data_IF_442209276862
#
_entry.id   IF_442209276862
#
_cell.length_a   1.000
_cell.length_b   1.000
_cell.length_c   1.000
_cell.angle_alpha   90.00
_cell.angle_beta   90.00
_cell.angle_gamma   90.00
#
_symmetry.space_group_name_H-M   'P 1'
#
loop_
_entity.id
_entity.type
_entity.pdbx_description
1 polymer ?
#
# COMPACT_ATOMS: atom_id res chain seq x y z
N UNK A 1 6.91 5.44 -1.81
CA UNK A 1 5.85 5.47 -3.35
C UNK A 1 6.23 6.67 -3.33
N UNK A 2 4.96 7.57 -2.71
CA UNK A 2 4.69 9.09 -2.59
C UNK A 2 5.57 10.18 -2.84
N UNK A 3 6.42 10.04 -1.65
CA UNK A 3 7.92 10.86 -1.66
C UNK A 3 9.04 10.56 -2.53
N UNK A 4 8.64 9.58 -3.17
CA UNK A 4 9.94 9.00 -4.28
C UNK A 4 9.35 9.44 -5.55
N UNK A 5 7.93 10.25 -6.26
CA UNK A 5 7.51 10.78 -7.14
C UNK A 5 6.03 9.94 -7.94
N UNK A 6 6.04 8.97 -6.97
CA UNK A 6 4.79 7.99 -7.30
C UNK A 6 3.54 9.24 -7.22
N UNK A 7 2.68 9.42 -8.40
CA UNK A 7 1.23 10.04 -7.62
C UNK A 7 0.40 8.68 -6.96
N UNK A 8 -0.54 9.52 -6.12
CA UNK A 8 -1.91 9.19 -5.72
C UNK A 8 -2.45 8.25 -6.85
N UNK A 9 -2.98 8.72 -7.72
CA UNK A 9 -3.51 8.07 -8.85
C UNK A 9 -2.54 7.04 -9.93
N UNK A 10 -1.65 7.20 -9.64
CA UNK A 10 -0.62 6.01 -10.50
C UNK A 10 -0.43 4.83 -9.41
N UNK A 11 -0.34 4.92 -8.32
CA UNK A 11 -0.49 4.13 -7.31
C UNK A 11 -1.76 3.11 -6.82
N UNK A 12 -2.66 4.06 -6.87
CA UNK A 12 -4.18 3.59 -7.29
C UNK A 12 -4.49 2.32 -8.99
N UNK A 13 -4.20 3.30 -9.65
CA UNK A 13 -4.87 2.46 -10.94
C UNK A 13 -3.56 1.70 -11.00
N UNK A 14 -2.81 1.52 -10.88
CA UNK A 14 -1.59 -0.03 -11.00
C UNK A 14 -1.95 -1.28 -10.46
N UNK A 15 -2.71 -0.61 -8.79
CA UNK A 15 -3.90 -1.28 -7.99
C UNK A 15 -5.20 -1.96 -8.57
N UNK A 16 -5.67 -1.13 -9.19
CA UNK A 16 -6.95 -1.23 -9.75
C UNK A 16 -6.75 -2.13 -11.50
N UNK A 17 -5.69 -2.03 -11.84
CA UNK A 17 -5.20 -2.59 -13.33
C UNK A 17 -4.80 -3.95 -12.99
N UNK A 18 -4.34 -4.25 -11.39
CA UNK A 18 -3.92 -5.55 -10.94
C UNK A 18 -5.27 -6.49 -10.56
N UNK A 19 -6.07 -5.52 -10.37
CA UNK A 19 -7.58 -6.06 -9.96
C UNK A 19 -8.49 -5.83 -8.72
N UNK A 20 -7.62 -4.82 -7.90
CA UNK A 20 -8.68 -4.30 -6.19
C UNK A 20 -9.50 -3.40 -7.00
N UNK A 21 -10.96 -3.65 -6.30
CA UNK A 21 -12.04 -2.89 -6.87
C UNK A 21 -11.60 -1.20 -6.85
N UNK A 22 -10.90 -0.61 -5.62
CA UNK A 22 -10.65 0.37 -5.01
C UNK A 22 -8.61 0.57 -4.99
N UNK A 23 -8.18 1.42 -4.94
CA UNK A 23 -6.68 1.15 -4.69
C UNK A 23 -6.72 2.85 -3.18
N UNK A 24 -5.88 2.35 -2.57
CA UNK A 24 -5.55 2.67 -1.09
C UNK A 24 -5.96 4.31 -0.81
N UNK A 25 -6.06 5.15 -2.22
CA UNK A 25 -6.16 6.61 -1.34
C UNK A 25 -7.43 6.93 -1.74
N UNK A 26 -7.71 6.13 -2.91
CA UNK A 26 -9.36 6.90 -3.09
C UNK A 26 -10.18 5.80 -1.72
N UNK A 27 -9.82 4.71 -1.48
CA UNK A 27 -10.32 3.81 0.29
C UNK A 27 -10.40 4.97 1.13
N UNK A 28 -9.12 5.52 1.05
CA UNK A 28 -8.47 6.31 2.12
C UNK A 28 -9.90 7.55 2.18
N UNK A 29 -9.86 8.51 0.70
CA UNK A 29 -10.68 9.32 0.94
C UNK A 29 -12.45 9.34 1.12
N UNK A 30 -12.47 7.81 0.83
CA UNK A 30 -14.07 7.23 0.94
C UNK A 30 -14.20 7.48 2.75
N UNK A 31 -13.32 6.82 3.51
CA UNK A 31 -13.55 6.61 4.76
C UNK A 31 -13.41 8.15 5.49
N UNK A 32 -12.65 9.11 5.04
CA UNK A 32 -12.00 10.27 5.54
C UNK A 32 -10.79 10.35 5.56
N UNK A 33 -10.28 11.42 5.46
CA UNK A 33 -8.90 11.16 6.11
C UNK A 33 -8.61 11.98 7.66
N UNK A 34 -9.58 12.63 8.14
CA UNK A 34 -9.50 13.06 9.13
C UNK A 34 -10.31 12.13 10.46
N UNK A 35 -10.50 10.73 10.00
CA UNK A 35 -10.02 9.91 11.01
C UNK A 35 -9.17 9.60 12.12
N UNK A 36 -9.78 10.10 12.91
CA UNK A 36 -8.55 9.65 13.95
C UNK A 36 -7.25 10.76 14.06
N UNK A 37 -7.98 11.83 13.16
CA UNK A 37 -6.72 13.26 13.35
C UNK A 37 -7.17 14.07 14.21
N UNK A 38 -6.51 14.52 14.82
CA UNK A 38 -6.74 15.70 15.88
C UNK A 38 -6.55 17.20 14.99
N UNK A 39 -7.27 18.08 14.78
CA UNK A 39 -6.49 19.78 14.60
C UNK A 39 -5.28 20.28 15.23
N UNK A 40 -5.65 19.67 16.61
CA UNK A 40 -5.50 20.80 17.88
C UNK A 40 -3.76 19.71 18.16
N UNK A 41 -3.61 18.88 17.72
CA UNK A 41 -2.76 18.36 17.99
C UNK A 41 -1.63 17.56 16.61
N UNK A 42 -2.00 18.42 15.49
CA UNK A 42 -1.71 18.47 14.09
C UNK A 42 -0.45 19.13 13.86
N UNK A 43 0.65 18.93 13.38
CA UNK A 43 2.10 19.67 13.22
C UNK A 43 2.36 19.36 11.55
N UNK A 44 2.06 18.86 11.12
CA UNK A 44 2.33 18.64 9.69
C UNK A 44 3.04 17.71 9.22
N UNK A 45 3.39 16.69 10.47
CA UNK A 45 4.39 15.23 10.27
C UNK A 45 4.38 15.09 9.31
N UNK A 46 2.90 14.48 8.74
CA UNK A 46 2.27 13.60 7.77
C UNK A 46 2.14 14.46 6.58
N UNK A 47 1.56 13.82 5.47
CA UNK A 47 1.05 14.06 4.12
C UNK A 47 -0.55 14.03 4.80
N UNK A 48 -0.70 13.59 5.41
CA UNK A 48 -2.38 13.12 5.98
C UNK A 48 -2.55 14.72 6.63
N UNK A 49 -1.48 14.60 7.76
CA UNK A 49 -1.86 16.10 8.59
C UNK A 49 -2.20 17.45 7.57
N UNK A 50 -1.11 17.46 6.43
CA UNK A 50 -0.82 18.78 6.00
C UNK A 50 -2.52 19.11 4.89
N UNK A 51 -3.14 17.76 4.31
CA UNK A 51 -4.05 17.36 3.39
C UNK A 51 -5.06 17.68 4.48
N UNK A 52 -5.38 17.42 5.85
CA UNK A 52 -6.35 17.49 6.43
C UNK A 52 -6.46 19.18 7.19
N UNK A 53 -5.11 19.99 7.18
CA UNK A 53 -4.84 21.08 7.60
C UNK A 53 -5.21 22.16 6.47
N UNK A 54 -4.64 21.69 5.27
CA UNK A 54 -5.57 22.35 4.08
C UNK A 54 -7.58 22.28 3.37
N UNK A 55 -7.94 21.35 4.71
CA UNK A 55 -9.14 21.04 4.67
C UNK A 55 -9.85 19.83 3.61
N UNK A 56 -8.69 19.44 3.09
CA UNK A 56 -8.77 18.14 2.16
C UNK A 56 -9.34 16.83 3.20
N UNK A 57 -10.71 16.64 3.43
CA UNK A 57 -10.84 15.79 4.29
C UNK A 57 -11.25 14.13 3.90
N UNK A 58 -11.22 14.09 2.45
CA UNK A 58 -11.58 13.09 1.55
C UNK A 58 -12.81 13.41 0.70
N UNK A 59 -13.78 12.55 -0.13
CA UNK A 59 -14.78 12.76 -0.59
C UNK A 59 -16.17 13.32 0.04
N UNK A 60 -16.08 13.24 1.43
CA UNK A 60 -17.29 14.01 1.96
C UNK A 60 -17.07 15.48 1.83
N UNK A 61 -15.57 16.35 1.78
CA UNK A 61 -15.61 17.58 1.51
C UNK A 61 -15.26 17.82 0.32
N UNK A 62 -15.54 17.53 -0.84
CA UNK A 62 -15.49 16.99 -2.16
C UNK A 62 -14.25 17.52 -2.48
N UNK A 63 -12.86 17.14 -1.56
CA UNK A 63 -12.04 16.55 -1.94
C UNK A 63 -10.82 16.22 -0.81
N UNK A 64 -9.94 15.30 -0.93
CA UNK A 64 -9.20 14.42 -0.13
C UNK A 64 -7.56 14.73 -1.13
N UNK A 65 -7.09 13.26 -1.61
CA UNK A 65 -6.31 12.99 -2.36
C UNK A 65 -6.68 13.21 -3.99
N UNK A 66 -8.13 13.19 -3.93
CA UNK A 66 -8.93 13.45 -5.29
C UNK A 66 -9.78 14.70 -5.19
N UNK A 67 -9.96 15.30 -6.27
CA UNK A 67 -11.19 16.02 -6.31
C UNK A 67 -12.70 15.30 -6.49
N UNK A 68 -13.57 15.31 -5.88
CA UNK A 68 -15.05 15.18 -6.25
C UNK A 68 -15.88 15.42 -7.35
N UNK A 69 -16.79 15.42 -7.51
CA UNK A 69 -17.64 16.41 -8.44
C UNK A 69 -19.29 15.59 -7.91
N UNK A 70 -20.16 16.52 -8.03
CA UNK A 70 -21.75 16.30 -7.13
C UNK A 70 -22.24 14.95 -7.08
N UNK A 71 -21.75 14.03 -8.05
CA UNK A 71 -22.17 12.35 -8.51
C UNK A 71 -20.59 11.49 -7.86
N UNK A 72 -19.69 11.96 -7.03
CA UNK A 72 -18.75 11.48 -6.08
C UNK A 72 -17.83 10.74 -7.62
N UNK A 73 -17.75 11.41 -8.50
CA UNK A 73 -16.47 11.15 -9.35
C UNK A 73 -15.60 11.07 -9.01
N UNK A 74 -14.31 10.98 -8.62
CA UNK A 74 -13.26 10.85 -8.62
C UNK A 74 -12.09 11.77 -9.67
N UNK A 75 -11.43 12.39 -9.37
CA UNK A 75 -10.54 13.28 -10.66
C UNK A 75 -9.09 13.42 -9.94
N UNK A 76 -8.08 13.44 -10.42
CA UNK A 76 -6.99 13.60 -10.23
C UNK A 76 -6.47 15.44 -9.62
N UNK A 77 -6.05 15.81 -8.65
CA UNK A 77 -5.98 17.21 -8.36
C UNK A 77 -4.61 17.85 -8.31
N UNK A 78 -4.51 18.77 -9.23
CA UNK A 78 -2.80 19.21 -9.09
C UNK A 78 -2.72 20.17 -8.12
N UNK A 79 -3.59 20.83 -7.21
CA UNK A 79 -3.31 21.00 -5.94
C UNK A 79 -2.75 19.88 -4.95
N UNK A 80 -3.13 18.84 -5.08
CA UNK A 80 -2.34 17.73 -4.54
C UNK A 80 -0.93 17.13 -5.43
N UNK A 81 -1.15 17.04 -5.84
CA UNK A 81 0.45 16.96 -6.11
C UNK A 81 1.78 18.06 -6.49
N UNK A 82 1.12 19.63 -6.11
CA UNK A 82 2.43 20.80 -5.76
C UNK A 82 2.18 20.30 -3.96
N UNK A 83 1.27 19.77 -3.26
CA UNK A 83 1.26 20.02 -1.71
C UNK A 83 2.32 18.20 -1.83
N UNK A 84 2.24 17.53 -2.30
CA UNK A 84 3.25 15.90 -2.46
C UNK A 84 4.94 16.63 -3.03
N UNK A 85 4.67 17.53 -3.83
CA UNK A 85 6.22 17.97 -4.16
C UNK A 85 6.57 18.61 -3.37
N UNK A 86 5.97 19.70 -2.79
CA UNK A 86 6.34 20.66 -1.34
C UNK A 86 6.88 19.88 -0.17
N UNK A 87 5.88 18.89 0.40
CA UNK A 87 5.76 18.13 1.35
C UNK A 87 7.64 17.16 1.06
N UNK A 88 7.45 17.08 0.20
CA UNK A 88 8.85 15.99 -0.09
C UNK A 88 10.20 16.67 -0.37
N UNK A 89 10.06 18.33 -0.96
CA UNK A 89 11.10 18.94 -0.97
C UNK A 89 11.42 19.49 0.13
N UNK A 90 10.76 19.54 1.12
CA UNK A 90 10.78 20.04 2.67
C UNK A 90 11.63 18.57 3.22
N UNK A 91 11.13 17.39 3.09
CA UNK A 91 12.28 16.31 3.36
C UNK A 91 12.94 15.79 2.84
N UNK A 92 14.14 16.76 1.67
CA UNK A 92 14.81 16.52 1.18
C UNK A 92 14.64 15.20 0.20
N UNK A 93 13.52 15.05 -0.23
CA UNK A 93 12.79 13.25 -0.52
C UNK A 93 13.48 13.56 -2.22
N UNK A 94 14.22 12.01 -2.66
CA UNK A 94 14.61 12.67 -4.44
C UNK A 94 13.59 12.04 -5.23
N UNK A 95 13.08 12.76 -6.07
CA UNK A 95 11.51 12.64 -7.02
C UNK A 95 12.21 11.73 -8.04
N UNK A 96 11.67 10.59 -8.29
CA UNK A 96 12.24 9.81 -9.87
C UNK A 96 11.26 9.23 -10.50
N UNK A 97 11.23 9.03 -11.07
CA UNK A 97 10.39 7.82 -12.17
C UNK A 97 9.88 6.65 -11.60
N UNK A 98 8.84 5.90 -11.67
CA UNK A 98 8.70 4.76 -10.24
C UNK A 98 7.52 3.88 -11.72
N UNK A 99 8.20 2.66 -11.29
CA UNK A 99 7.60 1.95 -12.45
C UNK A 99 5.98 1.01 -11.98
N UNK A 100 5.16 0.62 -13.30
CA UNK A 100 4.11 0.00 -12.00
C UNK A 100 4.26 -1.42 -11.54
N UNK A 101 5.25 -1.76 -12.23
CA UNK A 101 6.04 -2.62 -11.83
C UNK A 101 6.83 -2.88 -10.60
N UNK A 102 7.49 -1.87 -9.93
CA UNK A 102 7.86 -1.21 -8.96
C UNK A 102 6.63 -0.84 -8.44
N UNK A 103 5.35 -0.33 -8.28
CA UNK A 103 4.40 0.23 -7.63
C UNK A 103 3.82 -1.29 -7.05
N UNK A 104 3.96 -2.34 -8.01
CA UNK A 104 2.71 -3.44 -7.52
C UNK A 104 3.91 -4.45 -6.18
N UNK A 105 5.20 -4.62 -6.82
CA UNK A 105 6.20 -5.12 -5.66
C UNK A 105 6.24 -4.57 -4.82
N UNK A 106 6.15 -3.33 -4.45
CA UNK A 106 5.95 -2.61 -2.95
C UNK A 106 4.94 -2.33 -2.62
N UNK A 107 3.64 -2.67 -3.18
CA UNK A 107 2.83 -2.80 -2.52
C UNK A 107 2.18 -4.24 -2.11
N UNK A 108 2.80 -5.53 -2.94
CA UNK A 108 2.25 -6.69 -3.07
C UNK A 108 2.81 -7.11 -1.71
N UNK A 109 4.20 -7.33 -2.36
CA UNK A 109 5.56 -8.05 -1.17
C UNK A 109 5.13 -8.00 -0.35
N UNK A 110 4.86 -6.87 0.54
CA UNK A 110 4.99 -6.38 1.74
C UNK A 110 3.48 -7.30 2.52
N UNK A 111 2.40 -7.20 1.50
CA UNK A 111 1.73 -8.13 2.21
C UNK A 111 1.69 -9.40 2.38
N UNK A 112 2.36 -9.92 1.20
CA UNK A 112 3.05 -11.53 1.54
C UNK A 112 3.74 -11.51 2.45
N UNK A 113 4.43 -10.74 3.11
CA UNK A 113 5.75 -10.83 4.36
C UNK A 113 4.22 -10.66 5.76
N UNK A 114 3.69 -10.09 5.49
CA UNK A 114 2.79 -10.13 6.80
C UNK A 114 2.02 -11.13 6.33
N UNK A 115 1.55 -12.14 5.63
CA UNK A 115 1.10 -13.28 5.76
C UNK A 115 1.71 -14.45 6.32
N UNK A 116 3.52 -14.36 5.67
CA UNK A 116 4.14 -15.46 6.45
C UNK A 116 4.74 -15.16 8.23
N UNK A 117 4.45 -13.28 8.62
CA UNK A 117 4.31 -13.27 9.89
C UNK A 117 3.22 -13.76 10.73
N UNK A 118 1.59 -13.61 10.33
CA UNK A 118 0.58 -14.19 11.00
C UNK A 118 0.44 -15.76 11.27
N UNK A 119 1.19 -16.18 9.95
CA UNK A 119 1.21 -17.69 10.10
C UNK A 119 2.52 -17.83 11.33
N UNK A 120 3.65 -17.16 11.49
CA UNK A 120 4.69 -17.69 12.20
C UNK A 120 3.72 -17.05 13.93
N UNK A 121 3.06 -16.14 13.56
CA UNK A 121 2.58 -15.68 15.25
C UNK A 121 1.41 -17.01 15.57
N UNK A 122 1.04 -17.38 14.57
CA UNK A 122 -0.03 -18.85 14.76
C UNK A 122 -1.56 -18.07 14.69
N UNK A 123 -1.52 -16.78 14.34
CA UNK A 123 -2.73 -16.19 14.26
C UNK A 123 -3.57 -16.93 13.58
N UNK A 124 -3.19 -17.47 12.35
CA UNK A 124 -3.73 -18.27 11.40
C UNK A 124 -3.00 -19.61 10.95
N UNK A 125 -3.71 -21.10 10.74
CA UNK A 125 -3.66 -22.49 11.15
C UNK A 125 -2.57 -22.59 9.07
N UNK A 126 -3.25 -21.70 8.35
CA UNK A 126 -3.03 -22.07 6.95
C UNK A 126 -2.75 -20.76 5.98
N UNK A 127 -2.21 -20.82 5.17
CA UNK A 127 -1.98 -20.36 4.13
C UNK A 127 -3.03 -19.56 3.50
N UNK A 128 -3.95 -20.41 3.15
CA UNK A 128 -5.14 -20.66 2.67
C UNK A 128 -6.09 -19.58 3.24
N UNK A 129 -5.97 -19.81 4.55
CA UNK A 129 -7.06 -19.53 5.51
C UNK A 129 -6.92 -17.72 5.44
N UNK A 130 -5.33 -17.25 4.99
CA UNK A 130 -4.82 -15.79 4.80
C UNK A 130 -5.81 -15.88 3.66
N UNK A 131 -5.60 -16.39 2.26
CA UNK A 131 -6.24 -16.08 0.95
C UNK A 131 -7.70 -15.64 1.07
N UNK A 132 -8.65 -16.39 1.82
CA UNK A 132 -9.68 -16.72 1.70
C UNK A 132 -10.26 -15.35 2.54
N UNK A 133 -9.28 -14.62 3.31
CA UNK A 133 -9.78 -13.42 4.15
C UNK A 133 -9.55 -12.68 3.45
N UNK A 134 -7.78 -12.51 2.77
CA UNK A 134 -7.92 -11.39 1.38
C UNK A 134 -8.91 -11.34 0.27
N UNK A 135 -9.61 -12.53 -0.21
CA UNK A 135 -10.32 -12.24 -1.40
C UNK A 135 -12.09 -11.95 -1.27
N UNK A 136 -12.43 -12.53 0.25
CA UNK A 136 -13.59 -12.34 0.43
C UNK A 136 -13.92 -10.89 1.68
N UNK A 137 -12.58 -10.36 2.07
CA UNK A 137 -13.15 -9.24 3.13
C UNK A 137 -12.09 -8.30 2.44
N UNK A 138 -10.82 -8.43 1.62
CA UNK A 138 -9.88 -6.80 1.72
C UNK A 138 -10.04 -6.82 -0.10
N UNK A 139 -10.96 -7.24 -1.05
CA UNK A 139 -10.98 -7.18 -2.19
C UNK A 139 -9.75 -7.93 -2.91
N UNK A 140 -9.07 -8.52 -2.48
CA UNK A 140 -7.78 -9.25 -3.92
C UNK A 140 -8.84 -9.68 -4.80
N UNK A 141 -8.25 -9.85 -5.87
CA UNK A 141 -8.71 -10.16 -6.88
C UNK A 141 -8.78 -12.14 -6.93
N UNK A 142 -9.80 -12.60 -6.74
CA UNK A 142 -10.44 -14.14 -6.69
C UNK A 142 -9.51 -14.56 -7.87
N UNK A 143 -9.35 -14.12 -9.14
CA UNK A 143 -8.70 -15.24 -9.96
C UNK A 143 -6.97 -15.17 -9.80
N UNK A 144 -6.41 -14.24 -8.91
CA UNK A 144 -5.09 -14.00 -8.18
C UNK A 144 -4.69 -14.99 -6.83
N UNK A 145 -5.62 -15.62 -6.70
CA UNK A 145 -6.11 -16.60 -5.46
C UNK A 145 -5.82 -16.06 -3.96
N UNK A 146 -5.30 -14.84 -4.04
CA UNK A 146 -5.09 -13.98 -2.39
C UNK A 146 -3.45 -14.52 -2.13
N UNK A 147 -3.29 -13.54 -1.31
CA UNK A 147 -1.27 -12.72 -1.03
C UNK A 147 -0.56 -14.27 -1.18
N UNK A 148 -0.79 -15.49 -0.63
CA UNK A 148 0.24 -16.38 0.07
C UNK A 148 0.38 -16.89 -1.45
N UNK A 149 -0.92 -17.23 -2.25
CA UNK A 149 -0.86 -18.00 -3.59
C UNK A 149 -0.41 -17.19 -4.48
N UNK A 150 -0.33 -15.92 -4.54
CA UNK A 150 0.05 -15.33 -5.47
C UNK A 150 1.78 -15.19 -5.42
N UNK A 151 1.94 -15.02 -4.02
CA UNK A 151 3.07 -15.38 -3.32
C UNK A 151 4.16 -16.33 -4.41
N UNK A 152 3.58 -17.45 -3.78
CA UNK A 152 3.84 -19.02 -4.35
C UNK A 152 4.19 -18.96 -6.33
N UNK A 153 2.96 -18.32 -6.77
CA UNK A 153 3.09 -18.20 -7.90
C UNK A 153 4.19 -17.38 -8.70
N UNK A 154 4.76 -15.96 -7.96
CA UNK A 154 6.30 -15.25 -8.01
C UNK A 154 6.84 -16.06 -7.62
N UNK A 155 6.85 -16.60 -6.83
CA UNK A 155 8.20 -17.36 -6.11
C UNK A 155 8.66 -16.43 -4.75
N UNK A 156 8.26 -17.15 -4.23
CA UNK A 156 8.57 -17.15 -2.88
C UNK A 156 10.07 -16.65 -2.05
N UNK A 157 11.60 -17.19 -3.10
CA UNK A 157 12.53 -16.73 -3.14
C UNK A 157 12.84 -15.37 -3.86
N UNK A 158 11.82 -15.18 -5.38
CA UNK A 158 12.19 -14.00 -5.39
C UNK A 158 11.39 -12.47 -4.27
N UNK A 159 10.52 -13.20 -3.90
CA UNK A 159 9.63 -12.19 -2.43
C UNK A 159 10.75 -11.76 -1.72
N UNK A 160 11.86 -12.96 -1.38
CA UNK A 160 12.62 -12.57 -0.12
C UNK A 160 13.30 -11.77 -0.25
N UNK A 161 14.26 -11.99 -1.73
CA UNK A 161 15.14 -11.33 -2.44
C UNK A 161 14.63 -9.94 -2.05
N UNK A 162 13.72 -9.89 -2.75
CA UNK A 162 13.15 -8.34 -2.99
C UNK A 162 13.20 -7.49 -1.38
N UNK A 163 12.39 -8.31 -0.67
CA UNK A 163 12.58 -7.32 0.69
C UNK A 163 13.78 -7.10 1.36
N UNK A 164 14.83 -8.50 1.30
CA UNK A 164 15.94 -7.99 1.87
C UNK A 164 16.91 -6.88 1.27
N UNK A 165 16.57 -6.64 0.32
CA UNK A 165 17.18 -5.54 -0.55
C UNK A 165 16.35 -4.12 -0.08
N UNK A 166 14.89 -4.13 -0.03
CA UNK A 166 13.99 -2.84 0.44
C UNK A 166 14.48 -2.98 2.15
N UNK A 167 14.83 -3.72 2.88
CA UNK A 167 15.06 -3.84 4.34
C UNK A 167 16.29 -3.04 4.29
N UNK A 168 17.12 -2.99 3.13
CA UNK A 168 18.46 -1.86 3.54
C UNK A 168 18.35 -0.86 2.81
N UNK A 169 17.09 -0.54 1.53
CA UNK A 169 17.52 0.50 1.28
C UNK A 169 15.96 1.65 1.68
N UNK A 170 15.05 1.00 2.31
CA UNK A 170 14.07 1.56 2.29
C UNK A 170 13.85 1.73 3.63
N UNK A 171 14.26 0.54 4.42
CA UNK A 171 13.76 0.27 6.19
C UNK A 171 14.10 -0.76 6.59
N UNK A 172 13.60 -0.52 8.02
CA UNK A 172 13.27 -1.81 8.84
C UNK A 172 11.82 -2.30 8.85
N UNK A 173 11.12 -1.93 8.37
CA UNK A 173 9.58 -2.40 7.98
C UNK A 173 9.41 -3.08 6.69
N UNK A 174 10.37 -3.52 6.55
CA UNK A 174 10.74 -4.15 5.34
C UNK A 174 11.16 -5.63 5.52
N UNK A 175 11.89 -5.48 6.56
CA UNK A 175 11.88 -7.05 7.51
C UNK A 175 11.32 -8.17 7.14
N UNK A 176 12.15 -9.32 6.34
CA UNK A 176 11.39 -10.59 6.18
C UNK A 176 11.04 -11.53 7.13
N UNK A 177 9.78 -12.02 7.20
CA UNK A 177 9.40 -12.97 8.64
C UNK A 177 10.44 -14.29 8.84
N UNK A 178 10.84 -14.56 9.74
CA UNK A 178 11.92 -15.47 9.89
C UNK A 178 10.85 -16.81 9.33
N UNK A 179 10.00 -16.95 9.26
CA UNK A 179 8.95 -18.30 8.60
C UNK A 179 9.17 -17.90 6.86
N UNK A 180 9.05 -16.93 6.46
CA UNK A 180 9.73 -16.84 4.89
C UNK A 180 10.75 -17.32 4.30
N UNK A 181 11.79 -16.99 5.38
CA UNK A 181 13.15 -17.45 4.97
C UNK A 181 13.53 -18.87 5.36
N UNK A 182 12.74 -19.61 6.67
CA UNK A 182 13.19 -20.96 6.72
C UNK A 182 11.97 -21.67 5.55
N UNK A 183 10.69 -21.31 4.41
CA UNK A 183 10.31 -21.84 3.66
C UNK A 183 10.85 -21.79 2.75
N UNK A 184 11.73 -20.68 1.73
CA UNK A 184 12.97 -20.37 1.07
C UNK A 184 14.12 -21.82 1.81
N UNK A 185 14.46 -21.60 2.48
CA UNK A 185 15.70 -22.17 2.77
C UNK A 185 15.58 -23.73 2.61
N UNK A 186 14.39 -24.09 3.29
CA UNK A 186 14.16 -25.82 3.43
C UNK A 186 12.88 -26.26 2.09
N UNK A 187 12.55 -25.37 1.51
CA UNK A 187 12.02 -25.44 -0.04
C UNK A 187 10.65 -26.19 0.89
N UNK A 188 9.48 -25.29 2.03
CA UNK A 188 8.47 -26.21 2.28
C UNK A 188 7.43 -25.86 1.34
N UNK A 189 6.88 -26.53 1.43
CA UNK A 189 5.26 -26.29 0.68
C UNK A 189 4.29 -25.80 1.90
N UNK A 190 3.54 -25.04 1.81
CA UNK A 190 2.60 -24.09 2.63
C UNK A 190 1.48 -24.18 1.89
N UNK A 191 1.25 -24.22 0.72
CA UNK A 191 0.20 -24.26 0.07
C UNK A 191 -0.77 -25.67 0.03
#
# INVERSE_FOLDING_TARGET
>A
LILEGALPWDIDDALFDFGFPMGPFAMSDLAGLDIGWNKETSNGETLRDVLCEAGRLGQKSGKGFYTYDENRNKSPDPEVEEIIKKFGEERQAQMRDISKEEILERCLYPMINEGFKILEEGMAIRASDIDIVWTNGYGWPVYEGGPMFYGNLVGYDKVLEWLQNAEKELGPEFKPSAYLEKVVAEKINIL
#
